data_IF_199440371703
#
_entry.id   IF_199440371703
#
_cell.length_a   1.000
_cell.length_b   1.000
_cell.length_c   1.000
_cell.angle_alpha   90.00
_cell.angle_beta   90.00
_cell.angle_gamma   90.00
#
_symmetry.space_group_name_H-M   'P 1'
#
loop_
_entity.id
_entity.type
_entity.pdbx_description
1 polymer ?
#
# COMPACT_ATOMS: atom_id res chain seq x y z
N UNK A 1 -5.43 11.10 -6.14
CA UNK A 1 -5.47 9.78 -6.74
C UNK A 1 -5.69 9.82 -8.04
N UNK A 2 -6.96 10.18 -8.16
CA UNK A 2 -8.01 10.28 -8.97
C UNK A 2 -8.06 10.63 -10.72
N UNK A 3 -6.95 10.98 -10.89
CA UNK A 3 -6.45 11.39 -12.04
C UNK A 3 -6.15 10.71 -12.87
N UNK A 4 -5.19 9.56 -12.31
CA UNK A 4 -4.17 8.69 -13.54
C UNK A 4 -5.34 8.28 -14.48
N UNK A 5 -5.05 8.30 -16.31
CA UNK A 5 -5.29 7.60 -17.01
C UNK A 5 -5.05 5.98 -17.23
N UNK A 6 -5.55 5.38 -16.66
CA UNK A 6 -5.20 3.72 -16.70
C UNK A 6 -6.39 2.72 -16.61
N UNK A 7 -6.61 1.73 -17.71
CA UNK A 7 -7.91 0.98 -17.74
C UNK A 7 -7.39 -0.04 -16.15
N UNK A 8 -8.04 -0.08 -15.54
CA UNK A 8 -8.36 -1.15 -13.74
C UNK A 8 -8.69 -2.68 -14.31
N UNK A 9 -7.96 -3.59 -14.12
CA UNK A 9 -8.62 -4.64 -14.45
C UNK A 9 -9.99 -5.12 -14.17
N UNK A 10 -10.54 -5.93 -15.01
CA UNK A 10 -12.16 -5.68 -14.29
C UNK A 10 -12.00 -6.42 -13.13
N UNK A 11 -13.20 -5.75 -12.71
CA UNK A 11 -13.48 -6.54 -10.86
C UNK A 11 -12.34 -5.81 -9.85
N UNK A 12 -11.47 -4.83 -10.45
CA UNK A 12 -10.17 -4.75 -9.29
C UNK A 12 -10.79 -3.00 -8.95
N UNK A 13 -10.93 -2.86 -7.71
CA UNK A 13 -11.11 -1.13 -7.35
C UNK A 13 -10.00 -0.26 -8.02
N UNK A 14 -10.20 0.93 -8.39
CA UNK A 14 -9.95 1.76 -8.84
C UNK A 14 -8.36 2.24 -8.05
N UNK A 15 -8.94 2.69 -6.05
CA UNK A 15 -8.05 2.88 -5.18
C UNK A 15 -7.68 1.79 -4.42
N UNK A 16 -7.91 0.54 -4.70
CA UNK A 16 -7.55 -0.75 -3.59
C UNK A 16 -7.04 -1.64 -4.49
N UNK A 17 -7.18 -1.47 -5.62
CA UNK A 17 -6.60 -3.01 -6.80
C UNK A 17 -7.72 -3.64 -6.26
N UNK A 18 -7.21 -5.34 -5.75
CA UNK A 18 -8.41 -6.08 -5.38
C UNK A 18 -8.56 -6.45 -3.95
N UNK A 19 -8.29 -5.41 -3.42
CA UNK A 19 -8.36 -5.56 -1.64
C UNK A 19 -10.23 -4.97 -1.64
N UNK A 20 -10.87 -4.88 -0.70
CA UNK A 20 -12.11 -4.61 -0.10
C UNK A 20 -11.63 -3.72 1.02
N UNK A 21 -11.73 -2.69 0.62
CA UNK A 21 -12.12 -0.86 2.02
C UNK A 21 -12.74 -1.17 3.03
N UNK A 22 -13.77 -1.98 2.83
CA UNK A 22 -15.09 -2.10 3.39
C UNK A 22 -15.25 -3.42 3.95
N UNK A 23 -13.83 -4.05 4.48
CA UNK A 23 -13.75 -5.43 4.97
C UNK A 23 -14.02 -5.54 6.16
N UNK A 24 -13.27 -6.46 6.68
CA UNK A 24 -14.12 -6.61 8.26
C UNK A 24 -12.34 -5.80 8.93
N UNK A 25 -12.61 -4.86 9.92
CA UNK A 25 -10.80 -4.40 10.14
C UNK A 25 -10.23 -5.32 11.02
N UNK A 26 -8.51 -5.24 10.84
CA UNK A 26 -7.83 -5.85 11.16
C UNK A 26 -7.50 -5.16 12.51
N UNK A 27 -6.74 -5.37 13.40
CA UNK A 27 -6.30 -4.99 14.28
C UNK A 27 -4.80 -4.36 13.92
N UNK A 28 -4.52 -3.04 14.86
CA UNK A 28 -2.90 -2.76 13.83
C UNK A 28 -1.75 -3.78 14.70
N UNK A 29 -1.21 -4.02 13.67
CA UNK A 29 0.21 -5.12 14.46
C UNK A 29 1.09 -4.84 15.22
N UNK A 30 0.83 -5.31 16.52
CA UNK A 30 1.22 -4.92 17.74
C UNK A 30 3.12 -4.01 18.10
N UNK A 31 3.58 -4.30 16.79
CA UNK A 31 5.15 -3.67 16.18
C UNK A 31 4.97 -2.71 15.80
N UNK A 32 3.88 -2.47 15.14
CA UNK A 32 4.26 -1.11 13.59
C UNK A 32 4.67 -1.83 12.69
N UNK A 33 4.66 -2.98 12.28
CA UNK A 33 5.46 -3.16 11.21
C UNK A 33 4.12 -3.76 9.91
N UNK A 34 4.51 -3.03 9.07
CA UNK A 34 3.70 -3.46 7.43
C UNK A 34 4.47 -4.71 7.28
N UNK A 35 3.65 -5.77 6.91
CA UNK A 35 4.64 -7.05 5.64
C UNK A 35 3.94 -6.35 4.29
N UNK A 36 5.20 -6.94 3.39
CA UNK A 36 5.06 -7.18 1.91
C UNK A 36 6.02 -8.02 1.73
N UNK A 37 5.80 -8.76 0.16
CA UNK A 37 6.60 -9.80 -0.22
C UNK A 37 7.73 -9.13 -0.72
N UNK A 38 7.93 -7.73 -0.75
CA UNK A 38 9.15 -7.02 -1.07
C UNK A 38 8.78 -6.15 -2.18
N UNK A 39 10.02 -4.78 -2.68
CA UNK A 39 9.68 -4.42 -4.25
C UNK A 39 10.36 -5.08 -4.79
N UNK A 40 10.21 -5.64 -5.46
CA UNK A 40 11.21 -6.39 -7.08
C UNK A 40 11.23 -5.31 -8.07
N UNK A 41 10.52 -4.23 -8.36
CA UNK A 41 10.71 -3.66 -9.29
C UNK A 41 11.30 -1.66 -8.76
N UNK A 42 12.42 -1.37 -9.07
CA UNK A 42 12.62 0.11 -8.87
C UNK A 42 11.23 0.93 -9.23
N UNK A 43 10.96 2.15 -8.67
CA UNK A 43 9.94 2.97 -8.70
C UNK A 43 9.27 3.37 -7.54
N UNK A 44 8.54 4.84 -7.40
CA UNK A 44 7.79 4.99 -6.38
C UNK A 44 7.04 4.30 -5.78
N UNK A 45 6.99 4.82 -4.44
CA UNK A 45 5.63 4.06 -3.73
C UNK A 45 4.89 5.21 -2.24
N UNK A 46 4.07 4.82 -1.93
CA UNK A 46 2.96 5.75 -1.07
C UNK A 46 2.55 4.63 -0.18
N UNK A 47 2.40 5.33 1.10
CA UNK A 47 1.44 4.71 2.05
C UNK A 47 1.04 5.96 3.01
N UNK A 48 -0.21 5.43 3.18
CA UNK A 48 -1.00 6.87 3.96
C UNK A 48 -2.15 5.92 4.64
N UNK A 49 -2.12 6.65 6.13
CA UNK A 49 -2.60 5.92 7.50
C UNK A 49 -3.88 6.84 7.48
N UNK A 50 -5.35 6.50 7.46
CA UNK A 50 -6.68 7.26 7.35
C UNK A 50 -5.79 7.90 5.72
N UNK A 51 -5.86 9.58 6.15
CA UNK A 51 -5.91 11.06 4.81
C UNK A 51 -4.36 11.48 5.11
N UNK A 52 -3.57 10.56 5.75
CA UNK A 52 -1.92 11.41 6.09
C UNK A 52 -1.19 9.59 5.46
N UNK A 53 -0.25 10.88 4.78
CA UNK A 53 1.26 10.03 3.74
C UNK A 53 2.13 9.82 5.05
N UNK A 54 2.53 8.62 5.04
CA UNK A 54 3.25 8.31 6.35
C UNK A 54 4.24 7.79 5.40
N UNK A 55 4.82 7.69 4.56
CA UNK A 55 5.78 7.26 3.52
C UNK A 55 5.73 7.41 2.07
N UNK A 56 6.56 7.97 2.26
CA UNK A 56 6.95 8.27 0.27
C UNK A 56 8.69 8.14 -0.34
N UNK A 57 8.82 7.59 -1.15
CA UNK A 57 10.14 7.68 -1.46
C UNK A 57 10.09 7.14 -3.29
N UNK A 58 11.18 7.94 -4.00
CA UNK A 58 10.84 7.53 -5.45
C UNK A 58 11.52 6.37 -6.11
N UNK A 59 12.16 5.85 -5.02
CA UNK A 59 12.36 4.09 -5.20
C UNK A 59 12.40 3.22 -4.16
N UNK A 60 10.99 2.90 -3.70
CA UNK A 60 11.29 1.69 -2.50
C UNK A 60 11.96 0.55 -2.51
N UNK A 61 12.25 -0.10 -4.11
CA UNK A 61 13.10 -1.45 -4.06
C UNK A 61 15.38 -0.20 -3.49
N UNK A 62 14.84 0.80 -3.24
CA UNK A 62 15.99 1.00 -2.67
C UNK A 62 15.83 0.83 -1.70
N UNK A 63 14.54 1.52 -0.78
CA UNK A 63 14.56 2.72 0.72
C UNK A 63 13.85 1.71 1.38
N UNK A 64 13.57 0.47 1.00
CA UNK A 64 12.68 -0.70 1.29
C UNK A 64 13.24 -1.86 1.03
N UNK A 65 14.47 -2.15 0.89
CA UNK A 65 14.84 -3.55 0.27
C UNK A 65 14.72 -4.64 1.42
N UNK A 66 14.16 -4.66 2.66
CA UNK A 66 13.58 -5.51 2.84
C UNK A 66 11.80 -6.20 2.70
N UNK A 67 11.58 -6.98 3.70
CA UNK A 67 9.80 -7.31 3.55
C UNK A 67 9.09 -6.75 4.82
N UNK A 68 9.56 -5.84 5.63
CA UNK A 68 8.88 -5.40 7.05
C UNK A 68 9.18 -3.91 7.21
N UNK A 69 8.56 -2.97 7.03
CA UNK A 69 8.49 -2.02 7.36
C UNK A 69 7.89 -0.88 8.36
N UNK A 70 8.90 -0.43 9.44
CA UNK A 70 7.60 0.30 10.47
C UNK A 70 7.41 1.65 9.58
N UNK A 71 6.03 1.76 10.36
CA UNK A 71 5.25 3.10 9.81
C UNK A 71 4.25 3.71 10.69
N UNK A 72 4.32 5.12 10.77
CA UNK A 72 3.24 5.35 11.24
C UNK A 72 2.09 5.17 11.52
N UNK A 73 1.19 4.00 12.53
CA UNK A 73 -0.30 4.14 12.31
C UNK A 73 -0.96 5.48 13.19
N UNK A 74 -0.02 6.01 13.92
CA UNK A 74 -0.47 7.08 14.62
C UNK A 74 -1.79 8.24 13.97
N UNK A 75 -1.74 8.31 13.13
CA UNK A 75 -3.15 9.19 12.11
C UNK A 75 -4.23 8.39 12.55
N UNK A 76 -4.60 7.05 12.73
CA UNK A 76 -5.57 5.96 12.76
C UNK A 76 -6.41 6.23 14.13
N UNK A 77 -7.77 6.66 14.22
CA UNK A 77 -8.41 7.40 15.33
C UNK A 77 -9.50 6.20 15.21
N UNK A 78 -9.74 4.92 15.74
CA UNK A 78 -10.82 3.69 15.59
C UNK A 78 -10.61 3.19 14.74
N UNK A 79 -11.60 3.17 13.67
CA UNK A 79 -11.84 2.49 12.02
C UNK A 79 -11.15 3.52 11.08
N UNK A 80 -9.41 3.16 10.46
CA UNK A 80 -9.34 3.53 8.84
C UNK A 80 -8.96 2.42 8.14
N UNK A 81 -7.89 3.00 7.22
CA UNK A 81 -7.84 2.29 6.00
C UNK A 81 -6.06 2.63 5.91
N UNK A 82 -5.52 1.64 6.10
CA UNK A 82 -3.94 1.85 4.98
C UNK A 82 -3.58 1.57 3.54
N UNK A 83 -4.02 2.21 3.23
CA UNK A 83 -3.32 2.88 1.36
C UNK A 83 -2.14 2.17 1.41
N UNK A 84 -1.71 1.35 0.59
CA UNK A 84 -0.38 1.07 -0.10
C UNK A 84 -0.38 1.28 -1.51
N UNK A 85 0.80 1.71 -1.86
CA UNK A 85 0.63 1.96 -3.44
C UNK A 85 2.06 2.26 -3.97
N UNK A 86 2.29 1.17 -4.97
CA UNK A 86 3.58 1.42 -5.93
C UNK A 86 3.40 1.21 -6.73
N UNK A 87 4.54 1.70 -8.19
CA UNK A 87 4.45 2.14 -9.25
C UNK A 87 5.69 0.95 -9.56
N UNK A 88 5.46 -0.27 -9.94
CA UNK A 88 6.65 -0.57 -10.48
C UNK A 88 7.21 -0.48 -12.29
N UNK A 89 8.38 -0.01 -12.07
CA UNK A 89 9.51 0.12 -13.41
C UNK A 89 9.68 -1.59 -13.66
N UNK A 90 9.39 -2.32 -15.13
CA UNK A 90 9.80 -3.05 -15.49
C UNK A 90 10.85 -2.72 -16.86
N UNK A 91 11.94 -3.18 -17.05
CA UNK A 91 12.09 -3.14 -18.59
C UNK A 91 12.34 -4.82 -19.10
N UNK A 92 11.75 -4.79 -20.45
CA UNK A 92 10.87 -6.07 -20.68
C UNK A 92 10.81 -5.73 -22.16
N UNK A 93 11.43 -6.55 -23.27
CA UNK A 93 11.41 -6.57 -24.65
C UNK A 93 11.57 -5.45 -25.37
N UNK A 94 12.53 -5.00 -24.79
CA UNK A 94 13.52 -3.62 -25.31
C UNK A 94 12.19 -1.94 -24.66
N UNK A 95 11.59 -2.48 -24.22
CA UNK A 95 10.71 -1.42 -23.91
C UNK A 95 10.52 -1.06 -21.91
N UNK A 96 9.65 -0.03 -21.71
CA UNK A 96 9.96 0.53 -20.45
C UNK A 96 8.23 0.03 -20.12
N UNK A 97 7.43 -0.89 -19.12
CA UNK A 97 6.23 -1.17 -18.53
C UNK A 97 6.05 -0.72 -17.18
N UNK A 98 4.86 0.00 -17.07
CA UNK A 98 4.92 0.49 -15.77
C UNK A 98 3.51 -0.96 -15.29
N UNK A 99 3.93 -1.33 -13.86
CA UNK A 99 3.07 -2.21 -12.78
C UNK A 99 2.80 -1.18 -11.87
N UNK A 100 1.14 -1.07 -11.97
CA UNK A 100 0.32 -0.46 -10.37
C UNK A 100 -0.13 -1.12 -9.76
N UNK A 101 0.79 -1.09 -8.25
CA UNK A 101 0.10 -1.85 -7.56
C UNK A 101 -0.41 -1.25 -6.35
N UNK A 102 -1.62 -1.77 -5.92
CA UNK A 102 -3.02 -0.38 -5.17
C UNK A 102 -3.04 -1.62 -3.93
N UNK A 103 -3.12 -1.63 -2.43
CA UNK A 103 -3.67 -2.51 -1.42
C UNK A 103 -4.85 -1.89 -0.43
N UNK A 104 -5.55 -1.98 0.10
CA UNK A 104 -5.88 -1.15 0.93
C UNK A 104 -6.36 -2.03 1.99
N UNK A 105 -6.10 -2.10 3.61
CA UNK A 105 -6.11 -2.70 4.93
C UNK A 105 -6.95 -1.60 5.60
N UNK A 106 -8.20 -2.47 5.59
CA UNK A 106 -9.15 -1.95 6.52
C UNK A 106 -8.76 -1.99 8.11
N UNK A 107 -8.19 -0.81 8.83
CA UNK A 107 -7.62 -1.49 10.49
C UNK A 107 -8.51 -0.54 11.71
N UNK A 108 -8.02 -1.21 12.67
CA UNK A 108 -8.73 -0.31 14.04
C UNK A 108 -7.91 -0.38 14.73
N UNK A 109 -8.00 0.54 15.79
CA UNK A 109 -7.22 0.94 16.91
C UNK A 109 -7.58 -0.18 18.24
N UNK A 110 -8.85 -1.15 18.06
CA UNK A 110 -9.04 -1.83 18.99
C UNK A 110 -8.40 -3.13 18.81
N UNK A 111 -7.75 -3.56 19.71
CA UNK A 111 -7.06 -4.94 19.81
C UNK A 111 -7.67 -6.13 20.23
N UNK A 112 -8.74 -6.98 19.43
CA UNK A 112 -9.30 -7.76 20.21
C UNK A 112 -8.54 -8.39 20.02
N UNK A 113 -7.92 -8.88 21.75
CA UNK A 113 -7.04 -10.32 22.31
C UNK A 113 -8.03 -11.42 22.17
N UNK A 114 -7.54 -12.31 20.29
CA UNK A 114 -7.85 -13.03 20.82
C UNK A 114 -6.87 -14.47 21.29
#
# INVERSE_FOLDING_TARGET
MEHAKYTVTEGADFSCGWTNPKGTPQPIPAGGIMRSTGYTHEGPCEMWVADTQVYQADNCHVSLPGKEYPIDYSPCKGNCVLYWYWLGVRFLKNSYSWQVYKECIPLTTNSTTK
#
